data_IF_584586121487
#
_entry.id   IF_584586121487
#
_cell.length_a   1.000
_cell.length_b   1.000
_cell.length_c   1.000
_cell.angle_alpha   90.00
_cell.angle_beta   90.00
_cell.angle_gamma   90.00
#
_symmetry.space_group_name_H-M   'P 1'
#
loop_
_entity.id
_entity.type
_entity.pdbx_description
1 polymer ?
#
# COMPACT_ATOMS: atom_id res chain seq x y z
N UNK A 1 -4.55 -28.29 -1.05
CA UNK A 1 -5.09 -27.01 -1.91
C UNK A 1 -4.83 -25.80 -1.22
N UNK A 2 -5.36 -25.17 -0.21
CA UNK A 2 -5.61 -24.08 0.61
C UNK A 2 -3.73 -23.34 0.61
N UNK A 3 -3.16 -24.32 0.64
CA UNK A 3 -1.72 -23.44 0.58
C UNK A 3 -0.82 -22.89 -0.74
N UNK A 4 -1.62 -23.52 -2.11
CA UNK A 4 -0.74 -22.84 -2.99
C UNK A 4 -1.33 -22.07 -3.23
N UNK A 5 -2.73 -21.08 -2.75
CA UNK A 5 -3.35 -19.95 -2.75
C UNK A 5 -2.62 -18.90 -2.37
N UNK A 6 -2.11 -18.96 -0.96
CA UNK A 6 -0.82 -18.38 -0.58
C UNK A 6 0.37 -17.47 -1.53
N UNK A 7 0.84 -18.32 -2.09
CA UNK A 7 1.72 -18.23 -2.42
C UNK A 7 1.67 -17.62 -4.22
N UNK A 8 0.37 -17.46 -4.96
CA UNK A 8 0.58 -16.96 -5.66
C UNK A 8 0.13 -15.53 -5.71
N UNK A 9 -0.56 -15.12 -4.08
CA UNK A 9 -0.64 -13.62 -4.64
C UNK A 9 0.63 -12.81 -4.24
N UNK A 10 1.89 -13.64 -3.49
CA UNK A 10 2.86 -13.06 -3.00
C UNK A 10 3.63 -12.25 -4.51
N UNK A 11 3.15 -13.35 -5.52
CA UNK A 11 3.74 -13.29 -7.05
C UNK A 11 2.85 -12.25 -7.70
N UNK A 12 1.71 -12.17 -7.44
CA UNK A 12 0.81 -10.53 -8.29
C UNK A 12 1.20 -9.27 -7.53
N UNK A 13 1.86 -9.45 -6.66
CA UNK A 13 2.56 -7.91 -5.83
C UNK A 13 3.68 -7.49 -6.70
N UNK A 14 3.39 -7.31 -8.12
CA UNK A 14 4.91 -6.61 -8.74
C UNK A 14 5.56 -5.59 -7.98
N UNK A 15 6.92 -5.55 -7.31
CA UNK A 15 7.08 -4.45 -7.12
C UNK A 15 8.06 -3.75 -8.33
N UNK A 16 7.22 -2.75 -8.57
CA UNK A 16 8.06 -2.26 -9.54
C UNK A 16 8.84 -1.18 -8.88
N UNK A 17 9.48 -1.04 -9.36
CA UNK A 17 10.87 -0.48 -8.62
C UNK A 17 10.85 1.03 -8.97
N UNK A 18 11.56 1.99 -8.40
CA UNK A 18 11.46 3.38 -8.02
C UNK A 18 11.99 3.72 -9.98
N UNK A 19 13.08 2.81 -10.13
CA UNK A 19 13.43 3.24 -11.73
C UNK A 19 12.43 3.34 -12.87
N UNK A 20 11.50 1.89 -12.73
CA UNK A 20 11.05 1.85 -14.01
C UNK A 20 9.62 2.70 -13.95
N UNK A 21 9.40 3.57 -12.79
CA UNK A 21 8.73 4.32 -12.29
C UNK A 21 9.28 5.74 -13.29
N UNK A 22 10.14 5.78 -13.00
CA UNK A 22 10.83 7.21 -12.94
C UNK A 22 11.03 7.16 -15.26
N UNK A 23 11.88 6.01 -15.25
CA UNK A 23 11.62 5.99 -16.83
C UNK A 23 10.08 5.84 -17.72
N UNK A 24 8.86 5.19 -17.11
CA UNK A 24 7.78 5.13 -17.46
C UNK A 24 7.27 6.49 -17.33
N UNK A 25 7.95 7.81 -16.51
CA UNK A 25 7.44 9.19 -16.35
C UNK A 25 8.16 9.84 -17.95
N UNK A 26 9.15 8.93 -17.69
CA UNK A 26 10.18 9.64 -18.87
C UNK A 26 9.99 9.87 -20.36
N UNK A 27 9.28 8.53 -20.76
CA UNK A 27 8.73 7.97 -21.74
C UNK A 27 7.61 8.59 -21.84
N UNK A 28 7.00 9.31 -21.25
CA UNK A 28 5.58 10.52 -21.73
C UNK A 28 6.29 11.85 -21.92
N UNK A 29 7.44 12.06 -22.18
CA UNK A 29 8.45 13.22 -22.37
C UNK A 29 8.23 14.25 -21.21
N UNK A 30 8.08 13.69 -20.30
CA UNK A 30 8.12 14.89 -18.87
C UNK A 30 9.83 14.30 -18.46
N UNK A 31 10.30 15.90 -17.73
CA UNK A 31 11.85 15.86 -17.77
C UNK A 31 12.17 15.40 -16.38
N UNK A 32 13.46 14.64 -16.44
CA UNK A 32 13.65 13.92 -15.34
C UNK A 32 13.71 14.22 -13.79
N UNK A 33 13.75 15.78 -13.85
CA UNK A 33 13.47 16.51 -12.27
C UNK A 33 11.94 16.37 -12.11
N UNK A 34 11.37 16.47 -13.06
CA UNK A 34 9.31 17.14 -12.62
C UNK A 34 9.08 15.66 -12.21
N UNK A 35 9.58 14.06 -12.89
CA UNK A 35 9.55 13.27 -12.28
C UNK A 35 10.03 12.69 -11.20
N UNK A 36 10.76 13.43 -11.12
CA UNK A 36 11.65 13.14 -9.93
C UNK A 36 11.18 13.72 -8.60
N UNK A 37 10.40 14.67 -8.78
CA UNK A 37 10.06 15.73 -7.83
C UNK A 37 8.82 15.41 -7.61
N UNK A 38 7.79 14.24 -8.46
CA UNK A 38 6.57 14.19 -8.47
C UNK A 38 6.38 12.92 -7.71
N UNK A 39 7.58 11.42 -8.60
CA UNK A 39 7.67 10.89 -7.16
C UNK A 39 8.03 11.14 -5.73
N UNK A 40 8.84 12.01 -5.48
CA UNK A 40 8.79 12.66 -3.92
C UNK A 40 7.60 12.49 -3.26
N UNK A 41 6.84 13.20 -3.78
CA UNK A 41 5.40 13.46 -3.61
C UNK A 41 4.54 12.27 -3.42
N UNK A 42 4.78 11.49 -4.10
CA UNK A 42 4.14 10.28 -3.85
C UNK A 42 4.37 9.19 -3.02
N UNK A 43 5.85 9.42 -2.70
CA UNK A 43 6.17 8.48 -1.39
C UNK A 43 5.66 8.92 -0.42
N UNK A 44 5.50 10.54 -0.41
CA UNK A 44 4.76 11.26 1.12
C UNK A 44 3.70 10.96 1.40
N UNK A 45 2.55 11.29 -0.01
CA UNK A 45 1.40 11.21 -0.10
C UNK A 45 1.13 9.40 0.40
N UNK A 46 1.83 8.38 -0.07
CA UNK A 46 2.18 6.87 0.06
C UNK A 46 1.92 6.75 1.98
N UNK A 47 2.91 7.73 2.29
CA UNK A 47 2.81 7.01 3.57
C UNK A 47 2.15 7.79 4.67
N UNK A 48 1.76 8.58 4.59
CA UNK A 48 0.35 9.35 4.93
C UNK A 48 -1.33 8.59 4.95
N UNK A 49 -0.98 7.72 3.96
CA UNK A 49 -2.13 6.82 3.25
C UNK A 49 -1.83 5.90 3.99
N UNK A 50 -0.66 4.64 4.24
CA UNK A 50 -0.87 4.18 4.74
C UNK A 50 -0.38 4.17 6.55
N UNK A 51 -0.52 5.06 6.96
CA UNK A 51 -0.68 5.20 8.30
C UNK A 51 -1.80 5.42 8.70
N UNK A 52 -2.61 6.76 7.90
CA UNK A 52 -4.36 6.04 7.74
C UNK A 52 -4.87 4.85 7.85
N UNK A 53 -4.21 4.18 6.88
CA UNK A 53 -4.82 2.49 6.67
C UNK A 53 -4.36 1.88 8.39
N UNK A 54 -3.33 2.44 8.74
CA UNK A 54 -2.65 1.26 10.00
C UNK A 54 -3.80 1.85 10.72
N UNK A 55 -4.04 3.29 11.06
CA UNK A 55 -5.13 3.58 12.14
C UNK A 55 -6.31 3.34 11.73
N UNK A 56 -6.60 3.11 10.97
CA UNK A 56 -8.45 2.33 10.66
C UNK A 56 -8.30 1.26 10.79
N UNK A 57 -7.59 0.31 10.69
CA UNK A 57 -7.27 -1.01 11.13
C UNK A 57 -6.94 -1.63 12.24
N UNK A 58 -6.60 -0.87 13.04
CA UNK A 58 -6.10 -0.87 14.31
C UNK A 58 -7.69 -0.24 14.99
N UNK A 59 -7.98 0.60 15.08
CA UNK A 59 -9.10 0.51 15.65
C UNK A 59 -10.34 -0.19 15.34
N UNK A 60 -10.73 -0.53 13.99
CA UNK A 60 -10.96 -1.68 13.67
C UNK A 60 -11.21 -3.37 14.36
N UNK A 61 -9.65 -3.62 14.54
CA UNK A 61 -9.35 -4.72 15.20
C UNK A 61 -9.58 -4.79 16.67
N UNK A 62 -9.37 -3.49 17.68
CA UNK A 62 -10.09 -2.89 19.12
C UNK A 62 -12.03 -2.75 18.75
N UNK A 63 -12.03 -2.25 18.37
CA UNK A 63 -14.12 -2.35 18.28
C UNK A 63 -14.38 -4.17 18.35
N UNK A 64 -13.99 -4.76 17.20
CA UNK A 64 -14.00 -6.29 16.87
C UNK A 64 -13.98 -6.98 18.53
N UNK A 65 -12.60 -6.42 18.43
CA UNK A 65 -11.89 -7.17 20.06
C UNK A 65 -12.97 -7.10 20.99
N UNK A 66 -13.64 -5.88 21.19
CA UNK A 66 -14.51 -5.17 22.01
C UNK A 66 -16.15 -5.98 22.09
N UNK A 67 -16.09 -6.22 20.71
CA UNK A 67 -17.42 -6.87 20.37
C UNK A 67 -17.49 -8.47 20.26
N UNK A 68 -16.71 -8.82 20.58
CA UNK A 68 -16.18 -10.85 20.58
C UNK A 68 -16.46 -10.90 22.09
N UNK A 69 -16.14 -9.57 23.48
CA UNK A 69 -15.64 -9.81 24.47
C UNK A 69 -17.06 -9.76 25.33
N UNK A 70 -18.41 -9.49 24.44
CA UNK A 70 -19.57 -9.45 25.14
C UNK A 70 -20.18 -10.88 24.70
N UNK A 71 -19.98 -12.20 24.81
CA UNK A 71 -20.89 -12.81 24.95
C UNK A 71 -22.29 -12.01 26.11
N UNK A 72 -23.51 -11.83 25.24
CA UNK A 72 -25.05 -11.44 25.54
C UNK A 72 -25.00 -12.09 27.30
N UNK A 73 -25.28 -11.07 27.71
CA UNK A 73 -26.03 -11.65 28.99
C UNK A 73 -27.50 -12.27 28.90
#
# INVERSE_FOLDING_TARGET
>A
MKKFICLAVILLSGCTTQADRLAKCQSLGVSIDTCYAKDMDRQTAMETVYQKQALKNSAKALDEAEHKNHPGN
#
